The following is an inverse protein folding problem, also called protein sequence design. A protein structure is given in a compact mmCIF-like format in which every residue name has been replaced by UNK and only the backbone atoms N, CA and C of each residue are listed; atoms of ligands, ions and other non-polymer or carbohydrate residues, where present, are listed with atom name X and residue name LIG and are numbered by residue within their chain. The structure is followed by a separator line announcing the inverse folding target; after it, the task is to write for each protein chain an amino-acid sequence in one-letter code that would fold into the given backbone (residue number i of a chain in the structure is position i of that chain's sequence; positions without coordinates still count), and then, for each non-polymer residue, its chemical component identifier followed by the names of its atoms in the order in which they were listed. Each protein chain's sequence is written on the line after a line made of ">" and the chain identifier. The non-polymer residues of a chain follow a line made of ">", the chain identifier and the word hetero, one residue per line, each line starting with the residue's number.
data_IF_556552486612
#
_entry.id   IF_556552486612
#
_cell.length_a   1.000
_cell.length_b   1.000
_cell.length_c   1.000
_cell.angle_alpha   90.00
_cell.angle_beta   90.00
_cell.angle_gamma   90.00
#
_symmetry.space_group_name_H-M   'P 1'
#
loop_
_entity.id
_entity.type
_entity.pdbx_description
1 polymer ?
#
# COMPACT_ATOMS: atom_id res chain seq x y z
N UNK A 1 10.48 28.47 46.38
CA UNK A 1 11.94 27.44 44.93
C UNK A 1 11.55 28.29 43.79
N UNK A 2 12.99 28.96 44.21
CA UNK A 2 12.85 30.05 42.89
C UNK A 2 13.26 29.62 41.95
N UNK A 3 12.72 30.19 40.52
CA UNK A 3 12.81 30.51 39.25
C UNK A 3 14.03 29.37 38.65
N UNK A 4 14.94 30.16 39.12
CA UNK A 4 16.57 29.54 38.45
C UNK A 4 16.87 27.61 38.92
N UNK A 5 16.48 27.28 39.98
CA UNK A 5 16.42 26.24 40.70
C UNK A 5 15.56 25.12 39.88
N UNK A 6 14.17 25.59 39.14
CA UNK A 6 13.47 24.84 38.37
C UNK A 6 14.29 24.73 37.20
N UNK A 7 14.72 25.37 36.36
CA UNK A 7 15.45 25.42 35.11
C UNK A 7 16.42 24.34 35.14
N UNK A 8 17.82 24.72 36.04
CA UNK A 8 18.53 23.30 36.57
C UNK A 8 18.07 22.07 36.67
N UNK A 9 16.92 22.13 36.65
CA UNK A 9 16.58 20.56 37.06
C UNK A 9 15.81 20.27 36.48
N UNK A 10 15.04 20.56 35.22
CA UNK A 10 14.53 20.18 33.98
C UNK A 10 15.61 20.27 33.12
N UNK A 11 16.84 20.90 33.29
CA UNK A 11 17.96 20.96 32.09
C UNK A 11 18.46 19.69 31.99
N UNK A 12 19.09 18.68 33.20
CA UNK A 12 19.64 17.96 33.62
C UNK A 12 19.43 16.31 32.96
N UNK A 13 17.69 16.36 33.05
CA UNK A 13 17.40 15.04 32.91
C UNK A 13 16.85 14.59 31.35
N UNK A 14 16.82 15.28 30.28
CA UNK A 14 16.76 15.24 29.40
C UNK A 14 17.58 14.81 28.00
N UNK A 15 18.76 14.06 28.29
CA UNK A 15 19.90 14.00 27.63
C UNK A 15 20.28 12.74 27.43
N UNK A 16 18.85 11.70 27.69
CA UNK A 16 19.15 10.23 27.10
C UNK A 16 18.03 9.80 26.42
N UNK A 17 17.11 10.51 25.31
CA UNK A 17 16.06 9.75 25.43
C UNK A 17 16.46 9.81 23.58
N UNK A 18 17.13 9.17 23.11
CA UNK A 18 17.76 8.72 21.44
C UNK A 18 16.76 8.89 20.93
N UNK A 19 16.12 9.65 20.17
CA UNK A 19 15.15 9.50 19.31
C UNK A 19 15.57 9.15 18.06
N UNK A 20 16.07 7.69 17.79
CA UNK A 20 16.74 6.81 16.80
C UNK A 20 15.56 6.19 15.97
N UNK A 21 14.28 6.99 15.31
CA UNK A 21 13.22 6.64 14.53
C UNK A 21 13.02 7.67 13.15
N UNK A 22 14.75 8.47 12.40
CA UNK A 22 14.50 8.32 11.68
C UNK A 22 15.11 7.34 10.61
N UNK A 23 14.17 6.72 9.82
CA UNK A 23 14.18 6.04 8.14
C UNK A 23 14.55 6.44 7.41
N UNK A 24 15.65 6.42 6.66
CA UNK A 24 15.59 6.72 5.37
C UNK A 24 14.39 5.84 4.18
N UNK A 25 13.72 6.42 3.29
CA UNK A 25 12.96 5.54 2.31
C UNK A 25 13.66 5.19 1.23
N UNK A 26 13.46 4.16 1.00
CA UNK A 26 14.93 3.16 0.03
C UNK A 26 14.45 3.63 -1.36
N UNK A 27 13.78 3.97 -1.63
CA UNK A 27 13.80 5.19 -3.62
C UNK A 27 14.09 6.01 -3.44
N UNK A 28 13.29 7.47 -2.48
CA UNK A 28 13.73 8.77 -2.56
C UNK A 28 14.62 9.03 -1.74
N UNK A 29 15.24 8.15 -0.63
CA UNK A 29 16.28 8.92 0.37
C UNK A 29 15.64 9.71 1.06
N UNK A 30 14.07 10.31 1.33
CA UNK A 30 14.10 11.04 2.54
C UNK A 30 13.82 10.51 3.75
N UNK A 31 14.26 11.47 4.55
CA UNK A 31 14.51 10.55 6.07
C UNK A 31 13.12 11.26 6.29
N UNK A 32 12.49 10.04 7.25
CA UNK A 32 11.21 9.82 7.53
C UNK A 32 11.35 9.91 9.12
N UNK A 33 9.97 10.12 9.77
CA UNK A 33 10.10 10.04 10.83
C UNK A 33 8.93 8.75 11.27
N UNK A 34 9.34 7.74 11.36
CA UNK A 34 8.44 6.18 11.95
C UNK A 34 8.07 6.49 13.08
N UNK A 35 6.52 6.95 13.41
CA UNK A 35 5.93 7.18 15.15
C UNK A 35 5.54 5.67 15.30
N UNK A 36 4.90 4.62 14.06
CA UNK A 36 4.34 3.46 14.16
C UNK A 36 5.10 2.61 13.29
N UNK A 37 5.47 1.39 14.17
CA UNK A 37 5.84 0.40 13.31
C UNK A 37 5.19 -0.60 12.14
N UNK A 38 5.75 -0.94 11.36
CA UNK A 38 4.87 -1.27 10.23
C UNK A 38 4.23 -3.02 10.34
N UNK A 39 4.93 -3.42 11.09
CA UNK A 39 4.09 -4.64 11.82
C UNK A 39 3.08 -4.19 12.64
N UNK A 40 2.60 -3.46 13.28
CA UNK A 40 1.28 -2.51 13.71
C UNK A 40 0.52 -2.08 12.64
N UNK A 41 1.25 -1.20 11.84
CA UNK A 41 -0.05 -0.85 11.17
C UNK A 41 -0.31 -2.02 9.97
N UNK A 42 0.18 -2.90 9.42
CA UNK A 42 0.23 -4.18 8.74
C UNK A 42 -1.44 -4.87 9.48
N UNK A 43 -1.24 -5.57 10.55
CA UNK A 43 -1.81 -5.64 12.20
C UNK A 43 -3.26 -4.98 11.35
N UNK A 44 -3.00 -3.65 11.56
CA UNK A 44 -4.49 -3.00 11.78
C UNK A 44 -4.88 -2.81 10.17
N UNK A 45 -4.19 -2.64 9.43
CA UNK A 45 -4.39 -2.96 8.16
C UNK A 45 -5.76 -4.43 7.82
N UNK A 46 -5.02 -5.21 8.11
CA UNK A 46 -5.61 -6.47 8.29
C UNK A 46 -7.24 -6.68 8.83
N UNK A 47 -7.21 -6.07 9.81
CA UNK A 47 -8.40 -6.04 11.13
C UNK A 47 -9.47 -5.02 9.80
N UNK A 48 -9.29 -3.88 9.46
CA UNK A 48 -9.93 -3.47 8.48
C UNK A 48 -10.71 -3.64 7.49
N UNK A 49 -9.47 -4.83 6.71
CA UNK A 49 -9.72 -5.62 5.31
C UNK A 49 -10.53 -6.86 5.43
N UNK A 50 -10.50 -7.65 6.61
CA UNK A 50 -11.07 -8.30 7.26
C UNK A 50 -12.85 -7.75 7.71
N UNK A 51 -12.89 -6.93 7.79
CA UNK A 51 -14.55 -5.90 8.35
C UNK A 51 -15.12 -5.94 6.97
N UNK A 52 -13.88 -5.51 5.85
CA UNK A 52 -14.36 -4.72 4.70
C UNK A 52 -14.99 -5.77 4.03
N UNK A 53 -14.24 -7.39 4.34
CA UNK A 53 -14.72 -8.32 3.51
C UNK A 53 -15.95 -8.90 4.15
N UNK A 54 -16.61 -8.62 5.37
CA UNK A 54 -17.61 -9.00 5.87
C UNK A 54 -18.77 -8.19 5.65
N UNK A 55 -18.84 -6.84 5.40
CA UNK A 55 -19.41 -5.85 5.18
C UNK A 55 -19.98 -5.83 3.70
N UNK A 56 -19.55 -5.66 2.45
CA UNK A 56 -19.30 -5.45 1.65
C UNK A 56 -19.62 -6.74 0.26
N UNK A 57 -20.18 -6.58 -0.35
CA UNK A 57 -20.84 -7.30 -1.85
C UNK A 57 -19.37 -8.21 -2.28
N UNK A 58 -19.01 -8.98 -2.22
CA UNK A 58 -18.02 -9.50 -2.57
C UNK A 58 -18.62 -10.19 -4.02
N UNK A 59 -17.76 -9.97 -5.28
CA UNK A 59 -18.18 -10.79 -6.35
C UNK A 59 -17.58 -11.71 -6.45
N UNK A 60 -18.66 -12.68 -7.08
CA UNK A 60 -18.71 -14.05 -7.58
C UNK A 60 -18.11 -14.21 -8.84
N UNK A 61 -17.69 -13.12 -9.57
CA UNK A 61 -16.88 -13.57 -11.06
C UNK A 61 -15.44 -13.81 -10.58
N UNK A 62 -15.26 -15.17 -10.50
CA UNK A 62 -14.13 -15.73 -10.29
C UNK A 62 -12.95 -15.49 -11.64
N UNK A 63 -13.40 -15.57 -12.35
CA UNK A 63 -12.37 -15.15 -13.59
C UNK A 63 -11.76 -13.98 -13.51
N UNK A 64 -12.35 -12.69 -13.52
CA UNK A 64 -11.71 -11.18 -13.69
C UNK A 64 -10.83 -11.37 -12.31
N UNK A 65 -11.72 -12.15 -10.95
CA UNK A 65 -10.73 -12.08 -9.26
C UNK A 65 -9.12 -12.40 -10.35
N UNK A 66 -9.33 -14.13 -10.93
CA UNK A 66 -8.02 -14.64 -10.88
C UNK A 66 -7.13 -13.86 -11.99
N UNK A 67 -7.96 -12.98 -12.71
CA UNK A 67 -7.04 -12.28 -13.17
C UNK A 67 -6.33 -10.99 -12.50
N UNK A 68 -7.47 -10.30 -11.83
CA UNK A 68 -6.43 -9.31 -11.35
C UNK A 68 -5.22 -9.83 -9.83
N UNK A 69 -5.55 -11.33 -9.49
CA UNK A 69 -4.80 -11.86 -8.80
C UNK A 69 -3.11 -12.28 -9.60
N UNK A 70 -3.45 -12.70 -11.16
CA UNK A 70 -2.19 -12.62 -12.00
C UNK A 70 -1.61 -11.35 -12.01
N UNK A 71 -1.70 -10.56 -11.99
CA UNK A 71 -1.45 -9.33 -12.50
C UNK A 71 -0.66 -8.98 -10.78
N UNK A 72 -1.60 -9.33 -9.96
CA UNK A 72 -0.80 -8.94 -8.83
C UNK A 72 0.40 -9.86 -8.28
N UNK A 73 0.38 -10.56 -8.77
CA UNK A 73 1.90 -11.39 -8.57
C UNK A 73 2.77 -11.03 -9.00
N UNK A 74 2.20 -10.87 -10.94
CA UNK A 74 3.60 -10.57 -11.56
C UNK A 74 4.50 -9.06 -10.98
N UNK A 75 3.17 -7.94 -10.21
CA UNK A 75 3.97 -7.10 -9.70
C UNK A 75 4.50 -7.21 -8.33
N UNK A 76 4.13 -8.34 -7.82
CA UNK A 76 4.95 -8.66 -6.39
C UNK A 76 6.18 -9.30 -6.75
N UNK A 77 6.66 -9.88 -7.76
CA UNK A 77 7.79 -10.50 -8.69
C UNK A 77 8.58 -9.07 -8.82
N UNK A 78 7.82 -8.14 -9.64
CA UNK A 78 8.51 -6.89 -10.35
C UNK A 78 9.29 -6.25 -9.27
N UNK A 79 8.34 -6.36 -8.24
CA UNK A 79 9.33 -5.53 -6.89
C UNK A 79 10.05 -6.33 -6.15
N UNK A 80 10.21 -7.17 -5.99
CA UNK A 80 11.25 -8.58 -5.63
C UNK A 80 12.53 -8.43 -6.19
N UNK A 81 12.47 -8.45 -7.49
CA UNK A 81 13.45 -8.00 -8.23
C UNK A 81 13.81 -6.97 -8.31
N UNK A 82 13.37 -5.53 -7.92
CA UNK A 82 13.53 -4.38 -8.56
C UNK A 82 14.82 -4.18 -7.15
N UNK A 83 14.70 -4.68 -5.71
CA UNK A 83 15.11 -4.51 -4.59
C UNK A 83 16.02 -5.05 -4.57
N UNK A 84 16.35 -6.52 -4.93
CA UNK A 84 17.56 -7.23 -5.07
C UNK A 84 17.98 -6.94 -6.15
N UNK A 85 18.20 -6.59 -7.48
CA UNK A 85 18.63 -5.51 -8.58
C UNK A 85 19.38 -4.42 -7.87
N UNK A 86 18.53 -3.95 -6.93
CA UNK A 86 19.39 -2.35 -6.46
C UNK A 86 20.02 -2.30 -4.96
N UNK A 87 20.20 -4.13 -4.77
CA UNK A 87 20.88 -4.36 -3.94
C UNK A 87 19.97 -3.66 -2.27
N UNK A 88 19.03 -3.53 -2.10
CA UNK A 88 17.88 -2.30 -1.29
C UNK A 88 17.24 -4.04 -0.14
N UNK A 89 16.81 -3.39 0.33
CA UNK A 89 15.71 -3.94 1.04
C UNK A 89 14.63 -3.99 1.02
N UNK A 90 14.13 -5.03 0.07
CA UNK A 90 12.56 -5.28 -0.02
C UNK A 90 11.34 -4.56 0.99
N UNK A 91 10.80 -3.88 1.32
CA UNK A 91 9.76 -3.45 2.04
C UNK A 91 8.52 -4.36 2.14
N UNK A 92 8.58 -5.14 1.46
CA UNK A 92 7.16 -5.94 0.99
C UNK A 92 7.55 -7.07 1.60
N UNK A 93 8.68 -7.39 1.97
CA UNK A 93 9.05 -9.08 3.16
C UNK A 93 8.35 -9.13 4.09
N UNK A 94 7.23 -9.94 4.25
CA UNK A 94 6.44 -10.54 4.64
C UNK A 94 5.10 -9.79 4.79
N UNK A 95 5.10 -9.36 4.10
CA UNK A 95 3.55 -9.08 3.22
C UNK A 95 2.65 -10.24 3.19
N UNK A 96 1.21 -10.32 3.34
CA UNK A 96 0.14 -11.13 3.59
C UNK A 96 -0.64 -10.65 2.19
N UNK A 97 -0.03 -11.14 0.98
CA UNK A 97 -0.86 -10.57 -0.19
C UNK A 97 -2.44 -10.92 0.08
N UNK A 98 -3.12 -9.96 -0.41
CA UNK A 98 -4.67 -10.56 -0.73
C UNK A 98 -5.83 -9.84 -1.72
N UNK A 99 -6.11 -10.70 -2.09
CA UNK A 99 -7.11 -9.53 -4.12
C UNK A 99 -8.77 -9.86 -3.10
N UNK A 100 -9.20 -8.40 -2.97
CA UNK A 100 -10.63 -9.20 -3.52
C UNK A 100 -11.51 -7.78 -4.21
N UNK A 101 -11.97 -8.97 -5.05
CA UNK A 101 -13.13 -7.60 -6.09
C UNK A 101 -14.65 -7.78 -5.53
N UNK A 102 -14.97 -6.32 -4.81
CA UNK A 102 -16.07 -5.87 -4.50
C UNK A 102 -17.13 -5.87 -5.99
N UNK A 103 -18.25 -6.21 -5.66
CA UNK A 103 -19.24 -5.80 -6.33
C UNK A 103 -20.10 -4.55 -6.33
N UNK A 104 -19.58 -3.52 -6.64
CA UNK A 104 -20.27 -2.17 -6.89
C UNK A 104 -19.95 -1.74 -8.53
N UNK A 105 -20.76 -1.33 -8.86
CA UNK A 105 -20.99 -1.11 -10.27
C UNK A 105 -20.74 0.48 -10.08
N UNK A 106 -21.38 1.18 -8.96
CA UNK A 106 -21.37 2.71 -8.90
C UNK A 106 -19.84 3.08 -8.46
N UNK A 107 -19.32 2.17 -8.13
CA UNK A 107 -17.73 3.22 -7.48
C UNK A 107 -16.79 2.39 -8.26
N UNK A 108 -15.98 3.69 -8.41
CA UNK A 108 -15.28 3.68 -9.78
C UNK A 108 -13.75 3.91 -8.87
N UNK A 109 -13.32 2.44 -8.42
CA UNK A 109 -11.74 2.85 -7.43
C UNK A 109 -11.22 1.16 -7.26
N UNK A 110 -10.37 1.27 -6.96
CA UNK A 110 -9.18 0.39 -5.97
C UNK A 110 -8.32 1.04 -5.08
N UNK A 111 -7.91 0.29 -4.45
CA UNK A 111 -7.11 0.76 -3.23
C UNK A 111 -6.11 -0.72 -2.65
N UNK A 112 -5.23 0.12 -2.37
CA UNK A 112 -3.97 -1.01 -1.86
C UNK A 112 -4.02 -0.60 0.13
N UNK A 113 -4.20 -1.11 0.75
CA UNK A 113 -3.77 -0.92 2.11
C UNK A 113 -2.55 -1.51 2.72
N UNK A 114 -1.66 -1.41 3.75
CA UNK A 114 -0.53 -1.86 4.41
C UNK A 114 -0.70 -3.24 4.58
N UNK A 115 0.27 -4.31 4.49
CA UNK A 115 0.52 -5.33 4.52
C UNK A 115 0.40 -6.26 3.15
N UNK A 116 0.01 -5.55 2.25
CA UNK A 116 -0.81 -6.15 0.44
C UNK A 116 -1.76 -6.62 0.23
N UNK A 117 -2.99 -5.66 1.50
CA UNK A 117 -4.14 -6.04 1.16
C UNK A 117 -5.07 -5.04 -0.06
N UNK A 118 -5.68 -5.89 -0.93
CA UNK A 118 -5.76 -4.96 -2.20
C UNK A 118 -7.69 -5.01 -2.43
N UNK A 119 -8.14 -4.41 -3.06
CA UNK A 119 -9.03 -4.72 -3.32
C UNK A 119 -9.80 -3.74 -4.66
N UNK A 120 -10.46 -4.35 -5.82
CA UNK A 120 -11.11 -3.60 -6.52
C UNK A 120 -12.43 -3.84 -6.66
N UNK A 121 -13.07 -3.03 -7.11
CA UNK A 121 -14.60 -2.46 -7.10
C UNK A 121 -14.90 -2.86 -8.49
N UNK A 122 -15.99 -3.47 -8.99
CA UNK A 122 -16.38 -3.89 -10.69
C UNK A 122 -16.65 -2.35 -11.42
N UNK A 123 -16.66 -1.92 -10.62
CA UNK A 123 -17.28 -0.34 -11.81
C UNK A 123 -15.56 0.32 -11.94
N UNK A 124 -14.44 0.24 -11.79
CA UNK A 124 -13.43 0.09 -12.63
C UNK A 124 -13.16 0.16 -13.62
N UNK A 125 -13.45 -1.39 -13.85
CA UNK A 125 -13.33 -2.10 -14.72
C UNK A 125 -13.92 -1.77 -15.90
N UNK A 126 -14.88 -1.59 -15.86
CA UNK A 126 -15.66 -1.05 -17.01
C UNK A 126 -15.08 0.18 -17.71
N UNK A 127 -14.44 1.13 -16.65
CA UNK A 127 -13.60 2.43 -17.34
C UNK A 127 -12.43 1.61 -17.87
N UNK A 128 -11.41 0.84 -17.11
CA UNK A 128 -10.28 0.07 -17.75
C UNK A 128 -10.80 -0.08 -19.21
N UNK A 129 -11.93 -1.72 -19.32
CA UNK A 129 -12.38 -1.99 -20.68
C UNK A 129 -12.60 -0.77 -21.47
N UNK A 130 -13.31 0.41 -21.37
CA UNK A 130 -13.22 1.68 -22.62
C UNK A 130 -12.19 2.10 -22.42
N UNK A 131 -11.40 2.74 -21.82
CA UNK A 131 -10.23 3.10 -21.96
C UNK A 131 -8.88 2.44 -23.29
N UNK A 132 -9.23 0.71 -22.95
CA UNK A 132 -8.18 -0.08 -24.01
C UNK A 132 -8.92 -0.05 -24.93
N UNK A 133 -10.26 -0.11 -25.21
CA UNK A 133 -11.08 -0.11 -26.72
C UNK A 133 -10.57 1.04 -27.07
N UNK A 134 -10.49 2.15 -26.90
CA UNK A 134 -10.39 3.60 -27.06
C UNK A 134 -8.78 3.53 -27.62
N UNK A 135 -7.74 3.00 -26.57
CA UNK A 135 -6.66 3.09 -27.09
C UNK A 135 -6.16 2.36 -28.26
N UNK A 136 -6.89 1.18 -28.22
CA UNK A 136 -6.97 0.20 -29.74
C UNK A 136 -6.92 0.82 -30.98
N UNK A 137 -8.33 1.21 -30.72
CA UNK A 137 -8.43 2.02 -32.21
C UNK A 137 -7.85 3.01 -32.53
N UNK A 138 -6.58 3.58 -31.80
CA UNK A 138 -6.09 4.81 -31.51
C UNK A 138 -5.03 4.68 -32.37
N UNK A 139 -4.35 3.53 -31.61
CA UNK A 139 -3.10 2.89 -32.04
C UNK A 139 -3.45 1.92 -33.52
N UNK A 140 -4.87 1.51 -34.18
CA UNK A 140 -4.89 1.35 -35.46
C UNK A 140 -4.73 2.56 -36.55
N UNK A 141 -5.43 3.45 -35.83
CA UNK A 141 -5.65 4.77 -37.45
C UNK A 141 -3.86 5.48 -37.22
N UNK A 142 -2.75 5.55 -36.02
CA UNK A 142 -1.61 5.98 -36.02
C UNK A 142 -0.58 4.83 -37.33
N UNK A 143 -1.19 4.18 -37.89
CA UNK A 143 -0.14 3.25 -38.87
C UNK A 143 -0.34 3.50 -40.17
N UNK A 144 -1.83 3.77 -40.38
CA UNK A 144 -1.97 4.64 -41.66
C UNK A 144 -1.09 6.01 -41.79
#
# INVERSE_FOLDING_TARGET
>A
MNRRNFLHFVGCGCLSIGITSCTTAPITERKQLKLISESKLNAKAAKIYEKIKQNEKLSNDTKTLNEIKEIGKRMEYSISKYFDQANLQDPTIGFDWEYILIDNKKVKNAWCMPGGKIAVYTGILEVTKKLQSEYKLLKEHSKE
#
